data_IF_226052450783
#
_entry.id   IF_226052450783
#
_cell.length_a   1.000
_cell.length_b   1.000
_cell.length_c   1.000
_cell.angle_alpha   90.00
_cell.angle_beta   90.00
_cell.angle_gamma   90.00
#
_symmetry.space_group_name_H-M   'P 1'
#
loop_
_entity.id
_entity.type
_entity.pdbx_description
1 polymer ?
#
# COMPACT_ATOMS: atom_id res chain seq x y z
N UNK A 1 -13.44 6.94 12.94
CA UNK A 1 -13.26 6.63 12.63
C UNK A 1 -12.62 6.46 12.63
N UNK A 2 -12.09 6.27 12.34
CA UNK A 2 -11.45 5.85 12.24
C UNK A 2 -10.50 5.52 12.40
N UNK A 3 -9.59 5.49 12.34
CA UNK A 3 -8.84 5.76 11.24
C UNK A 3 -7.72 5.45 11.84
N UNK A 4 -8.07 5.68 12.60
CA UNK A 4 -7.09 5.60 13.51
C UNK A 4 -5.98 5.80 13.54
N UNK A 5 -4.84 6.23 13.16
CA UNK A 5 -3.56 6.26 12.76
C UNK A 5 -3.02 5.34 11.78
N UNK A 6 -4.18 4.69 11.24
CA UNK A 6 -3.88 4.17 10.55
C UNK A 6 -3.14 4.62 9.27
N UNK A 7 -2.86 4.31 7.99
CA UNK A 7 -2.94 4.94 6.45
C UNK A 7 -4.09 5.80 5.78
N UNK A 8 -3.99 6.89 5.18
CA UNK A 8 -4.78 7.19 4.71
C UNK A 8 -5.77 6.33 3.67
N UNK A 9 -6.35 7.41 3.69
CA UNK A 9 -7.23 6.55 2.48
C UNK A 9 -6.52 6.48 1.26
N UNK A 10 -5.46 7.16 0.77
CA UNK A 10 -4.60 6.92 -0.58
C UNK A 10 -3.73 5.79 -0.31
N UNK A 11 -3.01 5.90 1.32
CA UNK A 11 -2.34 5.17 1.41
C UNK A 11 -2.64 3.65 1.46
N UNK A 12 -4.01 3.44 2.07
CA UNK A 12 -4.94 2.16 1.28
C UNK A 12 -4.96 1.52 0.38
N UNK A 13 -5.39 2.41 -0.36
CA UNK A 13 -5.44 1.97 -1.71
C UNK A 13 -4.07 1.59 -2.29
N UNK A 14 -2.84 2.29 -2.42
CA UNK A 14 -1.44 2.62 -2.55
C UNK A 14 -1.63 0.54 -2.18
N UNK A 15 -1.74 0.05 -0.67
CA UNK A 15 -1.45 -1.20 -0.23
C UNK A 15 -2.00 -2.20 -1.07
N UNK A 16 -3.26 -2.19 -1.26
CA UNK A 16 -4.22 -2.77 -2.25
C UNK A 16 -3.39 -2.46 -3.54
N UNK A 17 -3.39 -1.77 -4.36
CA UNK A 17 -2.64 -2.18 -5.72
C UNK A 17 -1.56 -2.64 -5.27
N UNK A 18 -0.55 -1.51 -5.05
CA UNK A 18 0.72 -3.09 -4.85
C UNK A 18 0.74 -4.99 -4.74
N UNK A 19 -0.59 -4.99 -3.76
CA UNK A 19 -0.52 -6.18 -3.78
C UNK A 19 -1.04 -6.80 -5.27
N UNK A 20 -1.76 -6.10 -5.89
CA UNK A 20 -2.37 -6.77 -6.99
C UNK A 20 -1.19 -6.50 -8.42
N UNK A 21 -0.42 -5.44 -8.30
CA UNK A 21 0.40 -4.94 -9.08
C UNK A 21 1.67 -5.90 -9.70
N UNK A 22 2.45 -5.73 -10.90
CA UNK A 22 3.57 -5.98 -10.62
C UNK A 22 4.90 -5.72 -10.79
N UNK A 23 4.42 -4.22 -10.70
CA UNK A 23 5.36 -3.49 -10.70
C UNK A 23 4.70 -2.08 -9.36
N UNK A 24 5.95 -1.22 -9.42
CA UNK A 24 5.48 0.16 -8.69
C UNK A 24 4.95 0.84 -9.61
N UNK A 25 5.49 1.12 -10.78
CA UNK A 25 4.40 1.66 -11.46
C UNK A 25 3.06 1.93 -11.66
N UNK A 26 2.62 0.33 -11.88
CA UNK A 26 1.31 -0.19 -12.19
C UNK A 26 0.78 0.31 -11.28
N UNK A 27 0.91 0.00 -9.83
CA UNK A 27 0.07 0.37 -8.43
C UNK A 27 0.20 1.57 -8.34
N UNK A 28 0.75 2.37 -8.98
CA UNK A 28 0.98 4.23 -8.15
C UNK A 28 -0.91 4.42 -9.43
N UNK A 29 -0.53 4.11 -11.20
CA UNK A 29 -1.26 3.97 -11.18
C UNK A 29 -2.62 3.86 -11.26
N UNK A 30 -2.72 2.41 -10.21
CA UNK A 30 -3.74 1.80 -10.06
C UNK A 30 -4.61 2.37 -9.02
N UNK A 31 -3.60 3.24 -8.18
CA UNK A 31 -3.55 3.62 -6.97
C UNK A 31 -4.16 5.40 -7.02
N UNK A 32 -4.01 5.85 -8.46
CA UNK A 32 -3.90 7.16 -8.76
C UNK A 32 -3.08 8.24 -8.10
N UNK A 33 -1.98 7.43 -7.10
CA UNK A 33 -0.84 8.82 -7.08
C UNK A 33 0.14 8.59 -7.62
N UNK A 34 1.05 9.86 -7.95
CA UNK A 34 1.97 9.94 -8.71
C UNK A 34 3.15 8.53 -8.26
N UNK A 35 4.19 8.10 -8.64
CA UNK A 35 5.01 7.05 -8.71
C UNK A 35 5.95 7.68 -7.42
N UNK A 36 6.75 8.57 -7.65
CA UNK A 36 7.51 9.51 -6.40
C UNK A 36 6.74 9.40 -5.02
N UNK A 37 5.81 9.40 -5.13
CA UNK A 37 4.96 9.52 -4.16
C UNK A 37 5.15 7.74 -3.22
N UNK A 38 4.42 7.02 -4.34
CA UNK A 38 4.68 5.72 -4.31
C UNK A 38 5.84 5.28 -3.30
N UNK A 39 6.91 5.73 -4.22
CA UNK A 39 8.50 5.33 -3.56
C UNK A 39 8.77 5.51 -2.47
N UNK A 40 8.53 7.17 -2.23
CA UNK A 40 8.37 7.85 -0.61
C UNK A 40 7.56 6.91 0.44
N UNK A 41 6.59 6.31 0.09
CA UNK A 41 5.55 5.71 0.65
C UNK A 41 6.63 3.99 1.45
N UNK A 42 6.81 3.87 0.04
CA UNK A 42 7.98 2.85 0.45
C UNK A 42 8.83 2.58 1.36
N UNK A 43 9.64 3.84 1.67
CA UNK A 43 10.65 4.10 2.73
C UNK A 43 10.32 4.67 3.87
N UNK A 44 8.61 4.39 4.00
CA UNK A 44 8.18 4.40 5.36
C UNK A 44 7.85 3.20 6.00
N UNK A 45 8.64 3.39 7.30
CA UNK A 45 8.61 2.19 7.87
C UNK A 45 6.80 1.88 8.67
N UNK A 46 6.06 2.81 8.49
CA UNK A 46 4.58 2.35 9.23
C UNK A 46 4.08 1.98 7.96
N UNK A 47 3.95 2.48 6.47
CA UNK A 47 3.58 1.84 5.27
C UNK A 47 4.43 0.74 5.25
N UNK A 48 5.43 0.19 5.24
CA UNK A 48 6.06 -0.91 4.76
C UNK A 48 5.43 -1.81 5.81
N UNK A 49 5.29 -1.54 7.31
CA UNK A 49 4.66 -2.74 8.19
C UNK A 49 3.07 -2.97 7.53
N UNK A 50 2.25 -2.05 6.78
CA UNK A 50 0.99 -2.37 6.80
C UNK A 50 1.03 -2.91 5.87
N UNK A 51 2.20 -3.41 4.61
CA UNK A 51 1.97 -3.66 3.46
C UNK A 51 2.55 -4.84 3.55
N UNK A 52 3.14 -5.28 4.72
CA UNK A 52 3.54 -6.19 4.96
C UNK A 52 2.67 -7.39 5.80
N UNK A 53 1.87 -6.46 6.79
CA UNK A 53 0.62 -7.01 7.36
C UNK A 53 -0.58 -7.34 5.99
N UNK A 54 -0.42 -6.54 5.04
CA UNK A 54 -1.47 -7.38 4.18
C UNK A 54 -1.40 -8.28 3.22
N UNK A 55 -0.13 -8.64 3.37
CA UNK A 55 0.53 -9.80 2.02
C UNK A 55 0.87 -11.46 2.94
N UNK A 56 0.55 -10.78 4.80
CA UNK A 56 0.31 -12.02 5.41
C UNK A 56 -1.35 -12.58 5.47
N UNK A 57 -1.57 -11.32 5.20
CA UNK A 57 -3.09 -11.55 5.49
C UNK A 57 -3.78 -12.50 4.56
N UNK A 58 -3.46 -11.98 2.90
CA UNK A 58 -3.45 -12.82 1.81
C UNK A 58 -3.16 -14.55 1.65
N UNK A 59 -1.64 -14.51 2.09
CA UNK A 59 -1.26 -16.00 2.57
C UNK A 59 -1.78 -16.68 3.01
N UNK A 60 -2.33 -16.29 4.17
CA UNK A 60 -3.35 -16.53 5.52
C UNK A 60 -4.82 -17.07 5.54
N UNK A 61 -5.08 -16.47 4.50
CA UNK A 61 -6.55 -15.92 3.27
C UNK A 61 -6.69 -17.61 2.56
N UNK A 62 -5.13 -17.78 2.18
CA UNK A 62 -5.08 -19.15 0.39
C UNK A 62 -5.43 -20.41 2.00
#
# INVERSE_FOLDING_TARGET
>A
MAASGALSTKQARAVSALLSSKTVAEAAQQAKVGERTLWRWLGDPMFRVQLAGAEADMLDAA
#
